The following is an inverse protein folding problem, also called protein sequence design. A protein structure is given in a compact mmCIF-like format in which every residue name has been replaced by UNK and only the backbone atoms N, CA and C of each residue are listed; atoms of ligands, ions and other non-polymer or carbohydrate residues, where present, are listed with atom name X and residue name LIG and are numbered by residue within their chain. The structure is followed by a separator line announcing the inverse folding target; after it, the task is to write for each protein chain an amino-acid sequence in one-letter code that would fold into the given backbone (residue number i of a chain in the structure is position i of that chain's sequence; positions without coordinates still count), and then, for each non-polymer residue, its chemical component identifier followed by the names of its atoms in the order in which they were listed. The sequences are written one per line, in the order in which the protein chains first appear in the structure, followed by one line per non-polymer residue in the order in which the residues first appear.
data_IF_063686107214
#
_entry.id   IF_063686107214
#
_cell.length_a   1.000
_cell.length_b   1.000
_cell.length_c   1.000
_cell.angle_alpha   90.00
_cell.angle_beta   90.00
_cell.angle_gamma   90.00
#
_symmetry.space_group_name_H-M   'P 1'
#
loop_
_entity.id
_entity.type
_entity.pdbx_description
1 polymer ?
#
# COMPACT_ATOMS: atom_id res chain seq x y z
N UNK A 1 -20.27 9.38 -14.78
CA UNK A 1 -19.98 8.40 -14.42
C UNK A 1 -18.30 8.72 -13.68
N UNK A 2 -18.55 8.66 -12.20
CA UNK A 2 -17.26 8.50 -11.42
C UNK A 2 -16.36 7.41 -11.50
N UNK A 3 -14.85 6.91 -12.12
CA UNK A 3 -14.67 6.39 -12.05
C UNK A 3 -14.38 5.98 -10.41
N UNK A 4 -14.69 4.84 -10.14
CA UNK A 4 -14.43 4.46 -8.83
C UNK A 4 -13.25 3.36 -8.63
N UNK A 5 -12.43 4.09 -7.77
CA UNK A 5 -10.73 3.07 -7.53
C UNK A 5 -11.16 2.22 -6.29
N UNK A 6 -11.05 0.91 -6.92
CA UNK A 6 -11.16 -0.50 -5.68
C UNK A 6 -10.15 -0.38 -4.87
N UNK A 7 -10.27 -0.09 -3.66
CA UNK A 7 -9.55 -0.34 -2.12
C UNK A 7 -10.15 -1.75 -1.33
N UNK A 8 -8.87 -2.28 -1.01
CA UNK A 8 -8.87 -3.52 -0.44
C UNK A 8 -8.66 -3.25 0.87
N UNK A 9 -9.55 -3.55 1.68
CA UNK A 9 -9.35 -3.20 3.73
C UNK A 9 -9.68 -5.00 3.79
N UNK A 10 -8.09 -5.10 4.25
CA UNK A 10 -8.51 -6.65 5.17
C UNK A 10 -7.61 -6.52 5.96
N UNK A 11 -7.52 -7.91 6.75
CA UNK A 11 -6.93 -8.07 7.69
C UNK A 11 -6.02 -8.46 8.34
N UNK A 12 -4.35 -9.02 8.28
CA UNK A 12 -3.43 -9.99 8.09
C UNK A 12 -2.54 -9.88 9.31
N UNK A 13 -1.65 -10.90 9.66
CA UNK A 13 -1.17 -11.56 10.74
C UNK A 13 0.66 -11.20 10.18
N UNK A 14 0.61 -11.07 8.39
CA UNK A 14 1.91 -11.49 8.33
C UNK A 14 2.81 -10.19 7.77
N UNK A 15 2.16 -8.93 8.55
CA UNK A 15 2.98 -7.37 8.28
C UNK A 15 3.30 -7.04 9.68
N UNK A 16 2.39 -7.82 10.88
CA UNK A 16 2.96 -7.71 12.76
C UNK A 16 2.70 -8.82 13.18
N UNK A 17 3.34 -8.49 14.52
CA UNK A 17 3.21 -9.68 15.68
C UNK A 17 1.52 -10.14 15.60
N UNK A 18 0.51 -9.22 15.25
CA UNK A 18 -0.96 -8.83 15.81
C UNK A 18 -1.49 -8.75 14.42
N UNK A 19 -2.40 -9.43 14.44
CA UNK A 19 -3.61 -8.89 13.37
C UNK A 19 -3.63 -7.50 12.60
N UNK A 20 -2.86 -7.20 11.52
CA UNK A 20 -2.83 -5.48 11.43
C UNK A 20 -3.97 -5.10 9.83
N UNK A 21 -4.54 -4.13 9.89
CA UNK A 21 -5.45 -3.99 8.99
C UNK A 21 -4.78 -3.51 8.14
N UNK A 22 -4.69 -3.92 7.02
CA UNK A 22 -3.98 -3.65 5.55
C UNK A 22 -5.22 -3.22 4.98
N UNK A 23 -4.50 -1.65 4.42
CA UNK A 23 -5.53 -1.29 2.86
C UNK A 23 -4.24 -1.26 1.76
N UNK A 24 -4.94 -1.97 0.56
CA UNK A 24 -4.78 -1.89 -0.75
C UNK A 24 -5.05 -1.60 -1.95
N UNK A 25 -4.30 -0.50 -2.39
CA UNK A 25 -5.06 0.10 -3.36
C UNK A 25 -4.11 0.09 -4.89
N UNK A 26 -4.58 0.01 -6.12
CA UNK A 26 -4.34 -0.09 -7.53
C UNK A 26 -3.22 1.20 -7.23
N UNK A 27 -1.67 0.48 -7.93
CA UNK A 27 -0.22 0.71 -8.52
C UNK A 27 -0.71 2.08 -8.62
N UNK A 28 -1.62 2.67 -10.47
CA UNK A 28 -1.84 3.80 -10.93
C UNK A 28 -2.35 4.68 -9.94
N UNK A 29 -3.18 4.31 -8.86
CA UNK A 29 -3.64 5.69 -8.37
C UNK A 29 -2.93 5.88 -7.35
N UNK A 30 -2.19 5.12 -6.89
CA UNK A 30 -1.01 5.41 -5.44
C UNK A 30 -0.06 6.17 -6.55
N UNK A 31 0.43 5.75 -7.16
CA UNK A 31 1.47 6.45 -8.19
C UNK A 31 0.93 8.32 -8.38
N UNK A 32 -0.31 8.20 -8.85
CA UNK A 32 -0.63 9.21 -9.03
C UNK A 32 -0.99 10.52 -7.53
N UNK A 33 -1.08 10.34 -6.24
CA UNK A 33 -1.64 10.65 -5.40
C UNK A 33 0.19 10.81 -4.68
N UNK A 34 0.71 9.85 -4.48
CA UNK A 34 2.41 9.88 -3.75
C UNK A 34 3.48 10.35 -5.05
N UNK A 35 3.66 10.09 -5.86
CA UNK A 35 4.45 10.71 -7.37
C UNK A 35 5.61 9.62 -7.40
N UNK A 36 5.27 8.26 -6.77
CA UNK A 36 5.99 6.93 -6.67
C UNK A 36 5.07 5.76 -6.35
N UNK A 37 5.48 4.63 -7.09
CA UNK A 37 5.00 3.54 -7.22
C UNK A 37 6.15 1.94 -6.07
N UNK A 38 6.58 2.55 -5.33
CA UNK A 38 6.92 1.75 -4.24
C UNK A 38 8.24 0.73 -5.45
N UNK A 39 8.55 1.72 -5.99
CA UNK A 39 10.23 0.70 -6.91
C UNK A 39 11.05 1.24 -6.20
N UNK A 40 11.52 0.59 -4.96
CA UNK A 40 12.90 0.09 -4.25
C UNK A 40 13.65 1.96 -4.25
N UNK A 41 13.40 2.11 -2.78
CA UNK A 41 14.71 3.66 -2.86
C UNK A 41 14.29 5.07 -3.02
N UNK A 42 13.79 5.64 -1.51
CA UNK A 42 13.86 7.05 -1.09
C UNK A 42 12.72 8.06 -1.96
N UNK A 43 11.99 7.14 -2.60
CA UNK A 43 10.10 8.32 -3.04
C UNK A 43 9.02 7.54 -2.81
N UNK A 44 7.81 8.11 -2.85
CA UNK A 44 6.54 8.00 -2.47
C UNK A 44 5.95 7.22 -1.30
N UNK A 45 5.37 6.04 -1.51
CA UNK A 45 4.52 5.29 -0.42
C UNK A 45 5.23 5.06 0.74
N UNK A 46 6.65 4.35 0.52
CA UNK A 46 7.58 4.04 1.50
C UNK A 46 7.68 4.70 2.37
N UNK A 47 8.40 6.25 2.29
CA UNK A 47 8.93 7.05 2.63
C UNK A 47 6.96 7.39 3.36
N UNK A 48 6.16 7.86 2.83
CA UNK A 48 5.14 8.28 3.31
C UNK A 48 4.85 7.50 4.97
N UNK A 49 4.70 6.19 4.71
CA UNK A 49 4.27 5.50 6.04
C UNK A 49 4.96 4.27 6.39
N UNK A 50 6.43 4.48 6.51
CA UNK A 50 7.58 3.48 6.71
C UNK A 50 7.60 2.14 6.37
N UNK A 51 6.97 2.04 5.49
CA UNK A 51 6.48 0.27 4.56
C UNK A 51 6.00 0.80 3.64
N UNK A 52 5.27 -0.51 3.03
CA UNK A 52 4.78 -0.66 1.88
C UNK A 52 4.71 -2.18 1.22
N UNK A 53 3.64 -2.57 1.10
CA UNK A 53 3.19 -3.91 0.70
C UNK A 53 2.76 -3.87 -0.96
N UNK A 54 3.98 -4.82 -1.96
CA UNK A 54 3.61 -4.92 -3.16
C UNK A 54 2.67 -6.36 -3.70
N UNK A 55 1.39 -6.25 -4.21
CA UNK A 55 0.97 -7.26 -4.64
C UNK A 55 0.95 -7.30 -6.11
N UNK A 56 0.71 -8.25 -6.80
CA UNK A 56 0.51 -8.80 -8.12
C UNK A 56 -0.33 -9.80 -8.48
N UNK A 57 -1.25 -9.25 -9.12
CA UNK A 57 -1.73 -10.43 -10.42
C UNK A 57 -1.39 -10.68 -11.22
N UNK A 58 -1.00 -12.19 -11.40
CA UNK A 58 -0.06 -12.71 -12.80
C UNK A 58 -1.44 -13.11 -13.63
N UNK A 59 -2.53 -13.22 -13.42
CA UNK A 59 -3.46 -13.37 -14.45
C UNK A 59 -3.79 -11.99 -15.34
N UNK A 60 -4.77 -11.13 -13.79
CA UNK A 60 -4.64 -9.91 -14.99
C UNK A 60 -3.36 -8.73 -15.29
N UNK A 61 -2.12 -8.85 -15.06
CA UNK A 61 -1.41 -8.19 -14.70
C UNK A 61 -1.81 -6.80 -13.15
N UNK A 62 -2.28 -6.84 -13.14
CA UNK A 62 -2.70 -5.75 -12.00
C UNK A 62 -2.03 -5.48 -10.79
N UNK A 63 -1.45 -4.44 -10.74
CA UNK A 63 -0.46 -3.99 -9.77
C UNK A 63 -1.29 -3.90 -8.16
N UNK A 64 -1.17 -3.77 -7.08
CA UNK A 64 -1.55 -2.93 -6.17
C UNK A 64 -0.25 -2.72 -5.23
N UNK A 65 -0.76 -1.62 -4.40
CA UNK A 65 0.33 -1.64 -3.18
C UNK A 65 -1.07 -1.09 -1.77
N UNK A 66 -0.06 -1.80 -0.76
CA UNK A 66 -0.74 -1.70 0.70
C UNK A 66 0.37 -1.25 1.38
N UNK A 67 -0.51 -0.45 2.82
CA UNK A 67 -0.18 -0.14 3.70
C UNK A 67 -0.84 -0.45 5.19
N UNK A 68 0.10 -0.65 6.01
CA UNK A 68 -0.51 -2.11 7.23
C UNK A 68 -0.74 -0.82 8.22
N UNK A 69 -0.87 -1.18 9.25
CA UNK A 69 -1.57 -0.77 10.74
C UNK A 69 -2.57 0.57 10.34
N UNK A 70 -3.56 0.74 11.53
CA UNK A 70 -4.89 1.26 11.31
C UNK A 70 -5.10 2.82 11.42
N UNK A 71 -3.74 3.41 12.02
CA UNK A 71 -3.23 4.80 11.44
C UNK A 71 -3.13 5.36 10.29
N UNK A 72 -2.41 4.09 9.83
CA UNK A 72 -1.94 4.35 8.13
C UNK A 72 -2.39 4.04 7.17
N UNK A 73 -3.50 2.69 7.31
CA UNK A 73 -5.09 2.61 7.04
C UNK A 73 -5.57 3.93 6.59
N UNK A 74 -5.96 4.70 7.74
CA UNK A 74 -7.03 5.77 7.53
C UNK A 74 -6.39 6.78 7.07
N UNK A 75 -5.08 7.18 7.37
CA UNK A 75 -4.05 8.48 6.29
C UNK A 75 -3.84 7.71 4.89
N UNK A 76 -3.51 6.84 4.73
CA UNK A 76 -3.92 6.46 3.46
C UNK A 76 -5.31 6.73 2.48
N UNK A 77 -6.10 6.19 2.89
CA UNK A 77 -7.44 6.40 2.53
C UNK A 77 -7.61 7.85 2.41
N UNK A 78 -7.65 8.36 3.35
CA UNK A 78 -7.86 10.38 3.05
C UNK A 78 -7.26 10.58 2.51
N UNK A 79 -5.50 10.81 1.90
CA UNK A 79 -4.80 10.96 0.70
C UNK A 79 -5.65 10.89 -0.23
N UNK A 80 -5.84 9.46 -0.43
CA UNK A 80 -6.51 9.37 -1.90
C UNK A 80 -7.80 9.44 -2.25
N UNK A 81 -8.86 10.37 -1.25
CA UNK A 81 -9.92 11.23 -1.14
C UNK A 81 -9.84 12.36 -1.22
N UNK A 82 -8.41 13.13 -0.74
CA UNK A 82 -8.21 14.40 -0.62
C UNK A 82 -7.63 14.52 -2.23
N UNK A 83 -6.90 13.59 -3.45
CA UNK A 83 -6.98 13.53 -4.15
C UNK A 83 -7.96 13.87 -5.27
N UNK A 84 -9.07 14.04 -5.09
CA UNK A 84 -10.43 13.76 -6.19
C UNK A 84 -10.89 12.57 -6.16
N UNK A 85 -10.33 10.90 -5.54
CA UNK A 85 -10.11 9.91 -6.68
C UNK A 85 -11.92 9.43 -5.81
N UNK A 86 -12.66 8.84 -5.90
CA UNK A 86 -14.05 8.34 -5.72
C UNK A 86 -13.19 6.63 -5.24
N UNK A 87 -13.70 6.17 -3.70
CA UNK A 87 -12.87 4.80 -3.42
C UNK A 87 -14.05 4.08 -3.07
N UNK A 88 -13.65 3.28 -3.82
CA UNK A 88 -15.23 1.83 -3.27
C UNK A 88 -13.91 0.76 -2.36
N UNK A 89 -14.29 0.70 -1.45
CA UNK A 89 -13.37 -0.04 -0.36
C UNK A 89 -14.42 -1.48 -0.53
N UNK A 90 -13.23 -2.58 -0.61
CA UNK A 90 -13.89 -3.65 -1.06
C UNK A 90 -13.31 -4.64 0.58
N UNK A 91 -13.68 -5.16 1.30
CA UNK A 91 -13.37 -5.93 2.55
C UNK A 91 -12.45 -7.26 2.40
N UNK A 92 -12.00 -7.62 1.67
CA UNK A 92 -11.58 -8.61 1.02
C UNK A 92 -10.41 -8.62 0.69
N UNK A 93 -9.56 -9.30 0.61
CA UNK A 93 -7.96 -9.22 -0.07
C UNK A 93 -8.19 -9.41 -1.72
N UNK A 94 -7.16 -7.99 -1.93
CA UNK A 94 -7.00 -8.35 -3.46
C UNK A 94 -6.79 -9.64 -4.36
N UNK A 95 -7.60 -9.81 -5.15
CA UNK A 95 -7.19 -11.32 -5.86
C UNK A 95 -5.67 -11.42 -6.66
N UNK A 96 -4.93 -10.95 -6.03
CA UNK A 96 -3.50 -10.76 -6.18
C UNK A 96 -2.68 -11.31 -4.98
N UNK A 97 -0.91 -11.50 -5.54
CA UNK A 97 -0.38 -12.22 -4.82
C UNK A 97 0.58 -11.19 -3.92
N UNK A 98 1.01 -11.35 -2.81
CA UNK A 98 1.75 -10.64 -2.14
C UNK A 98 3.53 -10.90 -2.67
N UNK A 99 4.06 -10.18 -3.60
CA UNK A 99 5.21 -10.35 -3.85
C UNK A 99 6.61 -10.13 -2.95
N UNK A 100 6.30 -8.78 -2.56
CA UNK A 100 7.45 -8.42 -1.32
C UNK A 100 6.38 -7.51 -0.57
N UNK A 101 6.95 -7.61 0.55
CA UNK A 101 6.98 -6.15 1.67
C UNK A 101 8.18 -5.89 2.11
N UNK A 102 8.27 -4.67 2.58
CA UNK A 102 9.35 -3.88 3.35
C UNK A 102 8.78 -3.25 4.18
N UNK A 103 9.06 -3.71 5.69
CA UNK A 103 8.80 -3.14 6.73
C UNK A 103 10.20 -2.06 7.01
N UNK A 104 9.52 -0.30 7.11
CA UNK A 104 10.74 0.65 6.76
C UNK A 104 11.80 0.34 8.09
N UNK A 105 11.47 -0.75 9.02
CA UNK A 105 12.35 -1.47 10.15
C UNK A 105 13.11 -2.55 9.39
N UNK A 106 13.90 -2.24 8.49
CA UNK A 106 15.68 -2.74 8.91
C UNK A 106 16.14 -1.38 9.85
N UNK A 107 17.08 -1.88 10.81
CA UNK A 107 17.82 -0.70 11.52
C UNK A 107 18.97 -1.51 11.53
N UNK A 108 19.73 -0.25 10.77
CA UNK A 108 21.24 -0.24 10.81
C UNK A 108 21.28 1.61 10.21
N UNK A 109 21.98 2.49 11.05
CA UNK A 109 22.77 3.42 11.13
C UNK A 109 24.14 2.68 9.76
N UNK A 110 24.47 4.26 8.93
CA UNK A 110 25.36 3.67 8.36
C UNK A 110 26.77 4.05 9.17
N UNK A 111 27.40 2.97 9.52
CA UNK A 111 28.70 3.21 9.79
C UNK A 111 29.72 1.77 8.65
N UNK A 112 31.23 2.86 8.97
CA UNK A 112 31.80 2.43 7.93
C UNK A 112 32.08 1.95 6.27
N UNK A 113 32.37 2.98 5.69
CA UNK A 113 33.75 3.01 5.70
C UNK A 113 34.39 4.51 6.08
#
# INVERSE_FOLDING_TARGET
MGEQWPIHVFRSESFAKSEAVVTAAPLELVVSVYGGGGMKGEQGLEAAFGGSAYYRDDATGSAYLAVWGDRNASRFRSRLRESGASLQVLREPPPARLIWFNSGQKGHRPKAR
#
